data_IF_370235987921
#
_entry.id   IF_370235987921
#
_cell.length_a   1.000
_cell.length_b   1.000
_cell.length_c   1.000
_cell.angle_alpha   90.00
_cell.angle_beta   90.00
_cell.angle_gamma   90.00
#
_symmetry.space_group_name_H-M   'P 1'
#
loop_
_entity.id
_entity.type
_entity.pdbx_description
1 polymer ?
#
# COMPACT_ATOMS: atom_id res chain seq x y z
N UNK A 1 -7.74 -18.91 0.89
CA UNK A 1 -7.26 -17.85 1.98
C UNK A 1 -7.48 -16.36 0.91
N UNK A 2 -8.15 -15.80 1.14
CA UNK A 2 -8.85 -14.66 0.16
C UNK A 2 -7.83 -13.45 0.96
N UNK A 3 -6.96 -12.83 0.20
CA UNK A 3 -6.08 -12.17 0.45
C UNK A 3 -6.81 -10.66 0.73
N UNK A 4 -7.27 -9.83 2.04
CA UNK A 4 -8.12 -8.35 1.87
C UNK A 4 -6.69 -7.84 2.34
N UNK A 5 -7.48 -6.66 1.54
CA UNK A 5 -7.07 -5.15 2.58
C UNK A 5 -7.31 -5.02 3.92
N UNK A 6 -8.87 -5.79 4.50
CA UNK A 6 -8.73 -5.59 5.43
C UNK A 6 -7.84 -5.87 6.64
N UNK A 7 -7.02 -7.50 5.92
CA UNK A 7 -6.26 -7.60 6.71
C UNK A 7 -4.85 -7.41 6.86
N UNK A 8 -4.86 -6.15 6.38
CA UNK A 8 -3.69 -5.33 6.19
C UNK A 8 -4.26 -4.00 7.20
N UNK A 9 -4.96 -3.73 6.86
CA UNK A 9 -5.58 -2.55 8.16
C UNK A 9 -5.54 -3.31 9.60
N UNK A 10 -6.18 -4.03 9.75
CA UNK A 10 -6.21 -5.21 11.04
C UNK A 10 -4.91 -5.47 11.69
N UNK A 11 -3.92 -4.96 10.61
CA UNK A 11 -2.33 -5.40 11.26
C UNK A 11 -1.71 -3.92 11.47
N UNK A 12 -2.41 -3.10 11.38
CA UNK A 12 -1.59 -1.59 12.03
C UNK A 12 -1.78 -1.10 13.14
N UNK A 13 -1.29 -1.05 14.04
CA UNK A 13 -1.86 -0.73 15.52
C UNK A 13 -1.64 0.69 15.89
N UNK A 14 -0.63 1.79 14.60
CA UNK A 14 -0.60 2.97 14.97
C UNK A 14 -1.76 3.40 14.19
N UNK A 15 -3.05 4.28 15.17
CA UNK A 15 -4.05 5.07 14.46
C UNK A 15 -3.86 5.78 13.57
N UNK A 16 -2.94 6.64 13.71
CA UNK A 16 -2.44 7.77 12.56
C UNK A 16 -1.83 7.44 11.34
N UNK A 17 -1.27 5.97 11.31
CA UNK A 17 -0.64 5.39 10.05
C UNK A 17 -1.94 4.57 9.92
N UNK A 18 -2.67 4.06 10.26
CA UNK A 18 -4.26 3.67 10.01
C UNK A 18 -4.59 4.50 9.40
N UNK A 19 -5.26 5.90 9.59
CA UNK A 19 -5.82 6.99 9.24
C UNK A 19 -5.46 7.21 7.34
N UNK A 20 -3.65 7.32 7.81
CA UNK A 20 -3.30 8.10 6.22
C UNK A 20 -3.61 6.79 5.29
N UNK A 21 -3.42 5.20 5.67
CA UNK A 21 -4.30 4.16 5.29
C UNK A 21 -5.16 4.01 4.72
N UNK A 22 -6.57 4.52 5.37
CA UNK A 22 -7.69 4.51 4.96
C UNK A 22 -8.02 5.81 4.47
N UNK A 23 -7.01 7.26 4.43
CA UNK A 23 -7.01 8.36 3.39
C UNK A 23 -6.64 7.72 1.91
N UNK A 24 -5.84 7.07 1.48
CA UNK A 24 -5.44 6.10 0.64
C UNK A 24 -6.49 5.54 -0.43
N UNK A 25 -6.11 5.11 -1.74
CA UNK A 25 -7.34 4.81 -2.64
C UNK A 25 -6.89 2.94 -2.53
N UNK A 26 -7.89 2.54 -2.72
CA UNK A 26 -8.17 1.36 -2.71
C UNK A 26 -7.09 0.06 -4.01
N UNK A 27 -6.62 1.09 -4.49
CA UNK A 27 -5.59 0.38 -5.93
C UNK A 27 -4.35 0.49 -5.02
N UNK A 28 -4.06 1.56 -4.34
CA UNK A 28 -2.71 1.93 -3.46
C UNK A 28 -2.34 0.80 -2.36
N UNK A 29 -3.45 0.51 -1.40
CA UNK A 29 -3.63 -0.28 -0.32
C UNK A 29 -3.73 -1.91 -0.83
N UNK A 30 -4.09 -2.32 -2.23
CA UNK A 30 -4.37 -3.60 -3.19
C UNK A 30 -2.65 -3.93 -2.87
N UNK A 31 -1.88 -2.21 -3.24
CA UNK A 31 -0.80 -2.60 -4.66
C UNK A 31 0.55 -2.90 -2.97
N UNK A 32 -0.05 -2.34 -1.77
CA UNK A 32 0.50 -2.17 -0.69
C UNK A 32 0.72 -3.96 0.24
N UNK A 33 -0.54 -4.41 0.25
CA UNK A 33 -0.74 -5.46 0.46
C UNK A 33 -0.52 -6.65 -0.27
N UNK A 34 -0.44 -6.41 -1.59
CA UNK A 34 0.89 -7.33 -2.23
C UNK A 34 2.01 -7.22 -1.95
N UNK A 35 2.55 -6.34 -1.56
CA UNK A 35 3.94 -5.73 -1.89
C UNK A 35 4.51 -6.16 -0.19
N UNK A 36 3.46 -6.13 0.67
CA UNK A 36 3.90 -7.04 2.33
C UNK A 36 3.55 -8.35 2.38
N UNK A 37 3.35 -9.16 0.94
CA UNK A 37 3.42 -10.82 1.02
C UNK A 37 4.91 -10.88 0.16
N UNK A 38 5.53 -10.24 0.18
CA UNK A 38 6.76 -10.72 -0.78
C UNK A 38 6.65 -10.59 -2.19
N UNK A 39 5.48 -10.29 -2.87
CA UNK A 39 4.99 -10.33 -4.29
C UNK A 39 6.28 -9.05 -4.71
N UNK A 40 6.82 -9.19 -5.75
CA UNK A 40 7.62 -8.19 -7.26
C UNK A 40 6.49 -7.18 -7.54
N UNK A 41 7.47 -6.16 -7.75
CA UNK A 41 6.67 -4.90 -8.60
C UNK A 41 6.19 -5.46 -9.70
N UNK A 42 6.64 -6.84 -10.82
CA UNK A 42 6.58 -7.54 -12.24
C UNK A 42 5.20 -7.98 -11.89
N UNK A 43 5.04 -9.01 -10.77
CA UNK A 43 3.79 -9.72 -10.62
C UNK A 43 2.59 -9.04 -9.59
N UNK A 44 2.86 -7.83 -9.21
CA UNK A 44 2.02 -6.93 -8.79
C UNK A 44 1.31 -6.20 -10.08
N UNK A 45 2.15 -5.92 -10.91
CA UNK A 45 1.15 -5.19 -12.30
C UNK A 45 0.41 -6.29 -13.20
N UNK A 46 1.29 -7.84 -13.58
CA UNK A 46 1.11 -8.56 -14.09
C UNK A 46 -0.78 -8.97 -13.78
N UNK A 47 -0.86 -8.78 -11.78
CA UNK A 47 -1.71 -9.14 -11.51
C UNK A 47 -2.63 -8.27 -11.07
N UNK A 48 -2.55 -7.11 -11.11
CA UNK A 48 -3.50 -5.60 -10.85
C UNK A 48 -3.84 -5.25 -12.39
N UNK A 49 -2.98 -5.67 -13.50
CA UNK A 49 -3.10 -4.39 -14.51
C UNK A 49 -2.48 -3.63 -14.64
N UNK A 50 -1.60 -2.77 -13.70
CA UNK A 50 -1.28 -1.17 -13.77
C UNK A 50 -0.01 -1.40 -13.97
N UNK A 51 0.57 -0.41 -14.73
CA UNK A 51 1.91 -0.11 -15.22
C UNK A 51 2.77 -0.03 -14.07
N UNK A 52 4.05 -0.54 -14.26
CA UNK A 52 5.04 -0.93 -13.04
C UNK A 52 5.70 0.96 -12.45
N UNK A 53 5.71 1.30 -13.80
CA UNK A 53 5.90 2.85 -13.47
C UNK A 53 4.62 3.56 -12.58
N UNK A 54 3.64 3.39 -12.77
CA UNK A 54 2.32 3.58 -12.28
C UNK A 54 2.09 3.03 -10.41
N UNK A 55 2.78 1.61 -10.43
CA UNK A 55 3.29 1.13 -9.07
C UNK A 55 4.17 1.93 -7.91
N UNK A 56 5.27 2.27 -8.50
CA UNK A 56 6.58 2.66 -8.64
C UNK A 56 5.81 4.34 -7.73
N UNK A 57 4.98 4.98 -8.76
CA UNK A 57 4.74 5.99 -8.59
C UNK A 57 3.96 6.65 -6.89
N UNK A 58 2.65 5.66 -6.87
CA UNK A 58 1.90 5.45 -6.00
C UNK A 58 2.80 5.05 -4.96
N UNK A 59 3.57 3.78 -4.75
CA UNK A 59 4.47 3.69 -3.20
C UNK A 59 5.14 5.02 -3.14
N UNK A 60 5.91 5.59 -4.19
CA UNK A 60 6.87 6.96 -2.88
C UNK A 60 6.06 7.96 -3.17
N UNK A 61 4.69 8.13 -3.28
CA UNK A 61 3.56 8.88 -2.71
C UNK A 61 3.04 8.54 -1.44
N UNK A 62 3.19 7.16 -1.16
CA UNK A 62 2.54 7.07 0.17
C UNK A 62 3.55 6.83 1.31
N UNK A 63 4.56 6.61 0.99
CA UNK A 63 6.28 6.98 1.53
C UNK A 63 6.71 8.33 1.92
N UNK A 64 5.91 9.02 1.13
CA UNK A 64 5.84 11.22 1.44
C UNK A 64 4.96 11.01 2.07
N UNK A 65 4.22 10.77 2.21
CA UNK A 65 2.47 10.72 3.03
C UNK A 65 3.17 10.50 4.42
N UNK A 66 3.60 9.06 4.56
CA UNK A 66 4.16 8.57 6.05
C UNK A 66 5.39 9.11 6.53
N UNK A 67 6.37 9.51 5.89
CA UNK A 67 7.60 10.28 5.83
C UNK A 67 7.11 11.66 6.64
N UNK A 68 6.36 12.41 6.24
CA UNK A 68 6.10 13.37 6.59
C UNK A 68 5.73 13.78 7.75
N UNK A 69 4.57 11.85 8.11
CA UNK A 69 3.67 12.17 9.34
C UNK A 69 5.10 11.57 10.35
N UNK A 70 5.72 11.08 10.08
CA UNK A 70 6.61 10.24 11.20
C UNK A 70 7.89 11.60 11.43
N UNK A 71 8.44 12.55 10.77
CA UNK A 71 8.67 13.93 11.47
C UNK A 71 8.44 14.94 11.77
N UNK A 72 6.81 14.57 12.05
CA UNK A 72 6.30 15.52 13.21
C UNK A 72 6.33 15.50 14.54
#
# INVERSE_FOLDING_TARGET
>A
MALTIQQLLDSVENEQLLQILLESDKKTLQILLLKLWGFSIREIAEQTGIPEKTIYTRMDRLKKKIKKFLKG
#
